data_IF_825868275506
#
_entry.id   IF_825868275506
#
_cell.length_a   1.000
_cell.length_b   1.000
_cell.length_c   1.000
_cell.angle_alpha   90.00
_cell.angle_beta   90.00
_cell.angle_gamma   90.00
#
_symmetry.space_group_name_H-M   'P 1'
#
loop_
_entity.id
_entity.type
_entity.pdbx_description
1 polymer ?
#
# COMPACT_ATOMS: atom_id res chain seq x y z
N UNK A 1 -30.95 -27.80 -39.69
CA UNK A 1 -31.03 -26.69 -39.60
C UNK A 1 -31.33 -26.60 -37.78
N UNK A 2 -31.93 -27.32 -37.03
CA UNK A 2 -32.12 -26.97 -35.53
C UNK A 2 -31.07 -26.30 -34.60
N UNK A 3 -29.79 -27.87 -34.90
CA UNK A 3 -28.70 -27.60 -34.08
C UNK A 3 -27.59 -26.70 -34.38
N UNK A 4 -27.65 -26.19 -35.81
CA UNK A 4 -26.94 -24.39 -35.76
C UNK A 4 -27.79 -23.58 -35.29
N UNK A 5 -29.18 -23.24 -35.28
CA UNK A 5 -29.53 -22.25 -34.33
C UNK A 5 -29.47 -22.31 -33.22
N UNK A 6 -29.15 -23.13 -32.40
CA UNK A 6 -28.96 -23.42 -30.96
C UNK A 6 -27.18 -23.26 -30.62
N UNK A 7 -26.47 -23.28 -31.49
CA UNK A 7 -24.95 -22.64 -31.68
C UNK A 7 -24.92 -21.38 -31.73
N UNK A 8 -25.74 -20.90 -31.93
CA UNK A 8 -25.93 -19.12 -32.08
C UNK A 8 -26.32 -19.15 -31.02
N UNK A 9 -27.23 -19.05 -30.42
CA UNK A 9 -28.01 -18.42 -29.41
C UNK A 9 -27.08 -18.74 -28.05
N UNK A 10 -25.80 -19.80 -27.97
CA UNK A 10 -25.00 -20.17 -26.91
C UNK A 10 -23.99 -18.88 -27.09
N UNK A 11 -23.35 -18.74 -28.49
CA UNK A 11 -22.09 -17.58 -28.70
C UNK A 11 -23.07 -16.47 -28.38
N UNK A 12 -24.08 -15.70 -28.67
CA UNK A 12 -24.77 -14.77 -28.33
C UNK A 12 -24.75 -14.34 -26.37
N UNK A 13 -24.96 -15.54 -25.72
CA UNK A 13 -25.27 -15.21 -24.37
C UNK A 13 -23.70 -15.08 -23.73
N UNK A 14 -22.58 -16.18 -24.12
CA UNK A 14 -21.65 -15.99 -23.85
C UNK A 14 -20.45 -14.48 -24.28
N UNK A 15 -21.07 -13.60 -25.42
CA UNK A 15 -21.05 -12.07 -25.21
C UNK A 15 -21.17 -10.96 -24.60
N UNK A 16 -22.27 -11.87 -24.20
CA UNK A 16 -23.05 -10.48 -23.06
C UNK A 16 -22.07 -10.72 -21.79
N UNK A 17 -21.71 -11.69 -20.91
CA UNK A 17 -21.21 -11.69 -19.93
C UNK A 17 -20.31 -11.40 -19.73
N UNK A 18 -19.78 -10.52 -21.19
CA UNK A 18 -17.96 -9.72 -20.91
C UNK A 18 -18.13 -8.52 -20.90
N UNK A 19 -19.92 -7.63 -20.58
CA UNK A 19 -19.63 -6.26 -20.25
C UNK A 19 -20.61 -6.04 -19.20
N UNK A 20 -20.02 -7.07 -17.98
CA UNK A 20 -20.52 -6.85 -16.71
C UNK A 20 -19.70 -6.96 -15.78
N UNK A 21 -18.69 -6.95 -16.46
CA UNK A 21 -16.67 -6.45 -15.38
C UNK A 21 -16.10 -5.64 -15.95
N UNK A 22 -16.83 -4.21 -17.13
CA UNK A 22 -15.85 -3.51 -17.37
C UNK A 22 -16.81 -2.27 -16.75
N UNK A 23 -17.48 -2.38 -15.39
CA UNK A 23 -17.46 -1.03 -13.92
C UNK A 23 -16.02 -1.52 -13.67
N UNK A 24 -15.44 -0.01 -14.22
CA UNK A 24 -14.59 0.73 -13.07
C UNK A 24 -14.99 1.36 -12.26
N UNK A 25 -14.12 0.59 -10.81
CA UNK A 25 -14.63 0.30 -9.73
C UNK A 25 -14.02 2.23 -9.42
N UNK A 26 -14.78 3.55 -9.26
CA UNK A 26 -14.38 4.64 -9.05
C UNK A 26 -12.93 4.37 -8.41
N UNK A 27 -12.08 5.50 -8.97
CA UNK A 27 -10.74 5.34 -8.53
C UNK A 27 -10.73 6.38 -7.11
N UNK A 28 -10.76 5.24 -6.52
CA UNK A 28 -10.44 5.67 -4.69
C UNK A 28 -9.47 7.39 -4.47
N UNK A 29 -10.16 8.45 -4.05
CA UNK A 29 -9.27 9.18 -3.33
C UNK A 29 -8.62 8.82 -2.75
N UNK A 30 -7.23 9.94 -2.57
CA UNK A 30 -6.47 9.36 -1.43
C UNK A 30 -6.59 9.73 0.36
N UNK A 31 -7.65 10.60 -0.03
CA UNK A 31 -8.44 10.55 1.42
C UNK A 31 -9.33 8.89 1.80
N UNK A 32 -9.48 8.64 1.21
CA UNK A 32 -10.50 7.03 1.17
C UNK A 32 -9.54 6.35 1.34
N UNK A 33 -8.04 5.86 0.56
CA UNK A 33 -7.15 4.94 0.45
C UNK A 33 -6.16 5.21 1.88
N UNK A 34 -6.48 6.51 2.52
CA UNK A 34 -5.74 6.75 3.80
C UNK A 34 -6.74 6.19 4.89
N UNK A 35 -7.66 6.52 4.84
CA UNK A 35 -9.15 5.48 5.41
C UNK A 35 -8.98 4.33 6.10
N UNK A 36 -9.18 3.59 4.69
CA UNK A 36 -8.34 2.49 5.48
C UNK A 36 -7.11 1.84 5.40
N UNK A 37 -6.19 2.01 4.88
CA UNK A 37 -5.31 2.09 5.23
C UNK A 37 -4.74 2.01 6.95
N UNK A 38 -5.28 2.92 7.50
CA UNK A 38 -5.45 3.46 8.78
C UNK A 38 -6.11 1.97 9.56
N UNK A 39 -7.11 2.22 9.25
CA UNK A 39 -7.99 1.21 9.38
C UNK A 39 -7.34 -0.52 9.72
N UNK A 40 -6.54 -1.14 8.64
CA UNK A 40 -5.94 -2.24 8.36
C UNK A 40 -4.61 -2.05 9.28
N UNK A 41 -3.70 -0.35 9.26
CA UNK A 41 -2.76 -0.49 10.27
C UNK A 41 -2.90 -0.94 11.99
N UNK A 42 -4.15 -0.29 12.18
CA UNK A 42 -4.79 -0.58 13.53
C UNK A 42 -5.51 -1.53 14.08
N UNK A 43 -5.60 -2.39 13.30
CA UNK A 43 -5.85 -4.07 13.11
C UNK A 43 -4.39 -4.54 13.22
N UNK A 44 -3.31 -4.34 12.41
CA UNK A 44 -2.84 -5.38 12.24
C UNK A 44 -1.38 -5.22 13.00
N UNK A 45 -1.27 -3.52 13.53
CA UNK A 45 -0.53 -3.37 14.54
C UNK A 45 -0.67 -3.43 16.34
N UNK A 46 -2.21 -3.75 15.73
CA UNK A 46 -2.80 -3.41 17.34
C UNK A 46 -2.19 -2.04 17.89
N UNK A 47 -3.23 -0.71 16.87
CA UNK A 47 -2.18 0.69 17.37
C UNK A 47 -3.42 0.74 18.94
N UNK A 48 -2.87 2.33 19.55
CA UNK A 48 -3.88 2.70 20.80
C UNK A 48 -4.76 3.88 20.01
N UNK A 49 -5.68 4.31 20.98
CA UNK A 49 -6.63 5.73 20.25
C UNK A 49 -5.55 6.59 19.97
N UNK A 50 -4.64 6.99 20.77
CA UNK A 50 -3.35 8.01 20.50
C UNK A 50 -2.72 7.64 18.95
N UNK A 51 -2.14 6.35 18.91
CA UNK A 51 -1.40 5.56 17.65
C UNK A 51 -2.17 6.18 16.45
N UNK A 52 -3.45 5.52 16.59
CA UNK A 52 -4.40 5.79 15.39
C UNK A 52 -4.54 7.34 15.10
N UNK A 53 -4.58 8.42 16.33
CA UNK A 53 -4.62 9.57 15.68
C UNK A 53 -3.62 10.33 15.10
N UNK A 54 -2.25 9.70 15.40
CA UNK A 54 -0.82 10.11 14.79
C UNK A 54 -0.71 9.43 12.95
N UNK A 55 -1.36 8.59 13.51
CA UNK A 55 -1.03 7.38 11.83
C UNK A 55 -2.26 8.02 11.04
N UNK A 56 -3.12 7.73 11.42
CA UNK A 56 -4.34 8.80 10.65
C UNK A 56 -4.13 10.44 9.74
N UNK A 57 -3.41 10.87 10.67
CA UNK A 57 -2.80 12.43 10.53
C UNK A 57 -1.88 12.24 9.19
N UNK A 58 -0.96 11.26 9.90
CA UNK A 58 0.45 11.35 8.82
C UNK A 58 -0.18 10.63 7.44
N UNK A 59 -0.76 9.22 7.26
CA UNK A 59 -1.30 9.09 5.93
C UNK A 59 -2.65 10.17 5.34
N UNK A 60 -3.07 10.66 5.91
CA UNK A 60 -4.21 11.56 5.05
C UNK A 60 -2.86 12.37 4.19
N UNK A 61 -2.42 12.93 5.09
CA UNK A 61 -1.47 13.94 4.65
C UNK A 61 -0.31 13.60 2.96
N UNK A 62 -0.15 12.72 3.87
CA UNK A 62 1.03 11.74 2.40
C UNK A 62 0.75 11.39 1.65
N UNK A 63 -0.50 10.94 1.97
CA UNK A 63 -1.08 9.94 0.66
C UNK A 63 -1.74 11.19 -0.43
N UNK A 64 -1.95 12.03 0.20
CA UNK A 64 -2.33 13.38 -1.04
C UNK A 64 -1.46 13.65 -1.31
N UNK A 65 -0.06 14.02 -1.12
CA UNK A 65 1.14 14.48 -1.44
C UNK A 65 1.38 13.29 -2.48
N UNK A 66 1.87 12.29 -2.38
CA UNK A 66 1.98 11.07 -3.05
C UNK A 66 1.30 11.19 -4.21
N UNK A 67 -0.27 11.19 -4.74
CA UNK A 67 -1.44 11.13 -5.34
C UNK A 67 -0.64 12.61 -6.09
N UNK A 68 -0.24 13.49 -5.61
CA UNK A 68 -0.02 14.95 -6.67
C UNK A 68 1.19 14.69 -7.35
N UNK A 69 2.26 13.86 -6.86
CA UNK A 69 3.46 13.29 -7.04
C UNK A 69 2.88 12.60 -8.56
N UNK A 70 2.08 11.99 -8.45
CA UNK A 70 2.19 10.35 -9.52
C UNK A 70 0.91 11.31 -10.44
N UNK A 71 0.19 11.83 -10.19
CA UNK A 71 -0.48 13.10 -11.11
C UNK A 71 0.31 13.49 -12.03
N UNK A 72 1.49 14.73 -11.14
CA UNK A 72 2.46 15.57 -11.98
C UNK A 72 2.76 14.31 -13.18
N UNK A 73 3.39 13.37 -12.52
CA UNK A 73 3.83 12.50 -14.18
C UNK A 73 3.22 12.04 -15.09
N UNK A 74 1.88 11.63 -14.76
CA UNK A 74 0.82 11.47 -15.37
C UNK A 74 0.54 12.81 -16.63
N UNK A 75 0.43 13.83 -16.04
CA UNK A 75 0.28 15.09 -16.82
C UNK A 75 1.70 15.40 -17.89
N UNK A 76 2.45 15.40 -17.48
CA UNK A 76 4.13 15.56 -17.72
C UNK A 76 4.05 14.15 -19.15
N UNK A 77 3.45 13.08 -19.03
CA UNK A 77 3.40 11.92 -20.06
C UNK A 77 4.34 10.92 -19.99
N UNK A 78 4.91 10.82 -18.59
CA UNK A 78 5.70 9.98 -18.04
C UNK A 78 5.15 8.28 -18.39
N UNK A 79 5.72 8.16 -19.07
CA UNK A 79 5.50 6.37 -19.07
C UNK A 79 6.69 5.44 -18.61
N UNK A 80 7.69 6.11 -17.91
CA UNK A 80 8.40 5.39 -17.42
C UNK A 80 8.24 4.54 -16.30
N UNK A 81 8.26 3.39 -16.01
CA UNK A 81 8.07 2.35 -14.85
C UNK A 81 8.66 2.83 -13.63
N UNK A 82 10.00 3.10 -14.39
CA UNK A 82 11.21 3.48 -13.35
C UNK A 82 10.75 4.76 -12.62
N UNK A 83 10.05 5.40 -12.89
CA UNK A 83 10.29 6.76 -12.80
C UNK A 83 8.79 6.48 -11.61
N UNK A 84 8.18 6.23 -12.16
CA UNK A 84 6.71 5.75 -11.15
C UNK A 84 7.22 4.88 -9.92
N UNK A 85 7.99 3.73 -10.21
CA UNK A 85 8.86 3.34 -8.79
C UNK A 85 9.47 3.86 -7.79
N UNK A 86 10.08 4.60 -8.59
CA UNK A 86 11.09 5.68 -8.01
C UNK A 86 10.40 6.74 -6.92
N UNK A 87 9.34 7.24 -7.26
CA UNK A 87 8.67 8.24 -6.43
C UNK A 87 7.60 7.42 -5.52
N UNK A 88 7.27 6.27 -5.94
CA UNK A 88 6.78 5.44 -4.97
C UNK A 88 7.49 4.98 -3.93
N UNK A 89 8.81 4.19 -3.85
CA UNK A 89 9.44 3.87 -3.08
C UNK A 89 10.06 5.41 -2.40
N UNK A 90 10.44 6.26 -2.41
CA UNK A 90 10.60 7.44 -1.76
C UNK A 90 9.29 7.98 -1.04
N UNK A 91 8.01 7.67 -1.06
CA UNK A 91 6.82 8.11 -0.35
C UNK A 91 6.74 7.06 0.97
N UNK A 92 6.88 5.35 0.02
CA UNK A 92 7.24 4.58 1.23
C UNK A 92 7.98 4.76 2.21
N UNK A 93 9.25 5.21 1.86
CA UNK A 93 10.51 5.52 2.56
C UNK A 93 10.25 6.80 3.89
N UNK A 94 9.68 7.97 2.98
CA UNK A 94 9.02 8.98 4.03
C UNK A 94 8.12 8.62 5.33
N UNK A 95 6.95 7.85 4.77
CA UNK A 95 5.99 7.27 5.32
C UNK A 95 6.40 6.63 6.81
N UNK A 96 7.90 5.30 6.20
CA UNK A 96 8.03 4.82 7.01
C UNK A 96 8.31 5.42 7.87
N UNK A 97 9.49 6.41 8.16
CA UNK A 97 10.16 7.30 8.81
C UNK A 97 9.43 8.31 9.57
N UNK A 98 7.86 8.95 9.12
CA UNK A 98 7.29 9.50 9.72
C UNK A 98 6.32 8.65 11.08
N UNK A 99 5.91 7.68 10.57
CA UNK A 99 5.62 6.58 11.05
C UNK A 99 6.72 6.09 12.58
N UNK A 100 7.48 6.01 12.38
CA UNK A 100 8.74 5.57 13.38
C UNK A 100 8.68 6.13 15.03
N UNK A 101 8.13 7.54 15.04
CA UNK A 101 8.37 7.71 16.17
C UNK A 101 7.41 7.44 17.18
N UNK A 102 6.02 7.18 16.40
CA UNK A 102 4.65 6.83 16.99
C UNK A 102 4.26 5.63 17.21
N UNK A 103 5.26 4.63 16.78
CA UNK A 103 5.25 3.24 17.06
C UNK A 103 6.28 3.05 18.05
N UNK A 104 5.81 1.63 18.65
CA UNK A 104 6.65 0.73 19.59
C UNK A 104 7.59 -0.22 18.41
N UNK A 105 8.73 -0.46 19.10
CA UNK A 105 10.01 -1.08 18.26
C UNK A 105 9.19 -2.37 17.13
N UNK A 106 8.39 -3.19 18.01
CA UNK A 106 7.75 -4.73 17.45
C UNK A 106 6.62 -3.91 16.37
N UNK A 107 5.86 -3.37 16.84
CA UNK A 107 5.04 -2.58 15.91
C UNK A 107 5.69 -2.21 14.53
N UNK A 108 6.47 -1.24 14.81
CA UNK A 108 7.66 -0.49 13.59
C UNK A 108 8.29 -1.50 12.47
N UNK A 109 8.58 -2.97 13.81
CA UNK A 109 9.08 -3.77 12.66
C UNK A 109 8.17 -4.71 12.15
N UNK A 110 7.24 -4.97 12.72
CA UNK A 110 5.66 -5.35 11.98
C UNK A 110 5.18 -4.48 10.73
N UNK A 111 5.39 -3.43 11.41
CA UNK A 111 5.05 -2.08 9.96
C UNK A 111 5.65 -2.49 8.58
N UNK A 112 7.09 -2.32 9.17
CA UNK A 112 8.21 -2.63 7.67
C UNK A 112 7.94 -4.00 7.30
N UNK A 113 7.63 -5.34 8.11
CA UNK A 113 7.31 -6.44 7.05
C UNK A 113 6.14 -6.15 6.16
N UNK A 114 4.80 -5.67 6.73
CA UNK A 114 4.04 -5.55 5.93
C UNK A 114 4.74 -4.55 4.50
N UNK A 115 5.86 -3.70 4.66
CA UNK A 115 5.77 -2.85 3.65
C UNK A 115 6.79 -3.49 2.80
N UNK A 116 7.31 -4.62 2.87
CA UNK A 116 8.27 -5.53 2.46
C UNK A 116 9.45 -5.04 2.62
N UNK A 117 9.90 -4.38 3.79
CA UNK A 117 11.41 -4.01 3.80
C UNK A 117 12.25 -4.83 4.84
N UNK A 118 11.91 -5.88 4.33
CA UNK A 118 12.65 -6.81 5.22
C UNK A 118 14.60 -6.67 5.56
N UNK A 119 15.32 -5.91 4.86
CA UNK A 119 16.55 -5.72 4.55
C UNK A 119 17.11 -4.31 6.28
N UNK A 120 15.59 -3.97 6.45
CA UNK A 120 15.70 -2.89 7.63
C UNK A 120 15.87 -3.69 9.12
N UNK A 121 15.55 -5.30 8.84
CA UNK A 121 15.19 -5.43 10.92
C UNK A 121 15.80 -6.99 10.44
N UNK A 122 16.60 -7.45 11.30
CA UNK A 122 17.08 -9.14 11.35
C UNK A 122 16.65 -9.93 12.70
N UNK A 123 15.93 -10.72 12.85
CA UNK A 123 16.11 -11.54 14.16
C UNK A 123 17.30 -11.97 14.48
N UNK A 124 17.44 -12.18 15.72
CA UNK A 124 18.61 -12.17 16.90
C UNK A 124 18.28 -14.16 17.01
N UNK A 125 19.16 -13.92 18.33
CA UNK A 125 19.41 -15.33 18.41
C UNK A 125 17.87 -15.54 19.66
N UNK A 126 17.54 -15.32 19.91
CA UNK A 126 16.26 -14.82 20.71
C UNK A 126 15.46 -15.15 20.53
N UNK A 127 14.91 -15.27 19.20
CA UNK A 127 14.10 -15.25 18.08
C UNK A 127 13.48 -14.10 17.45
N UNK A 128 13.46 -12.61 18.58
CA UNK A 128 13.16 -11.69 18.36
C UNK A 128 13.47 -10.68 16.82
N UNK A 129 12.78 -10.02 16.31
CA UNK A 129 12.92 -8.79 15.58
C UNK A 129 13.88 -8.07 16.39
N UNK A 130 14.82 -7.66 15.48
CA UNK A 130 15.77 -6.22 16.04
C UNK A 130 15.51 -5.22 14.84
N UNK A 131 15.74 -3.81 15.02
CA UNK A 131 16.57 -3.00 13.68
C UNK A 131 17.78 -3.27 13.55
N UNK A 132 18.59 -2.50 12.40
CA UNK A 132 19.87 -3.19 12.12
C UNK A 132 20.25 -1.99 12.64
N UNK A 133 19.88 -0.45 12.17
CA UNK A 133 20.50 0.65 13.03
C UNK A 133 20.36 0.51 14.75
N UNK A 134 19.66 0.10 15.50
CA UNK A 134 20.09 0.14 16.87
C UNK A 134 21.13 -1.01 17.23
N UNK A 135 21.17 -2.31 16.70
CA UNK A 135 22.30 -3.05 16.75
C UNK A 135 23.63 -2.67 16.30
N UNK A 136 23.96 -1.50 15.45
CA UNK A 136 24.88 -0.35 15.21
C UNK A 136 25.87 0.31 16.39
N UNK A 137 24.37 0.68 16.70
CA UNK A 137 24.51 2.15 17.67
C UNK A 137 25.16 1.11 19.52
N UNK A 138 25.11 -0.17 19.33
CA UNK A 138 25.13 -1.13 20.69
C UNK A 138 26.33 -1.41 20.53
N UNK A 139 26.88 -1.48 19.17
CA UNK A 139 28.42 -2.01 19.10
C UNK A 139 29.43 -0.86 19.15
N UNK A 140 29.31 0.35 19.58
CA UNK A 140 29.98 1.68 19.85
C UNK A 140 30.26 2.02 21.12
#
# INVERSE_FOLDING_TARGET
MKHTLFCFLTIAALLAFNNAFAQEQPEKSPEEMAIEEVERLGKELKLSGTQMFYVDSILRHDFVLMYEDVEGLKQRGSQDYNTYKAVSEKWVQKICNALKPYLDEQQYIRYLKLMGKGKEYKKGKDGKHYLKEDLKKKKK
#
